data_IF_185148955457
#
_entry.id   IF_185148955457
#
_cell.length_a   1.000
_cell.length_b   1.000
_cell.length_c   1.000
_cell.angle_alpha   90.00
_cell.angle_beta   90.00
_cell.angle_gamma   90.00
#
_symmetry.space_group_name_H-M   'P 1'
#
loop_
_entity.id
_entity.type
_entity.pdbx_description
1 polymer ?
#
# COMPACT_ATOMS: atom_id res chain seq x y z
N UNK A 1 1.65 -12.82 -19.66
CA UNK A 1 0.80 -12.13 -19.77
C UNK A 1 0.08 -12.10 -18.19
N UNK A 2 0.27 -12.07 -17.10
CA UNK A 2 0.30 -11.67 -15.91
C UNK A 2 0.43 -10.65 -15.16
N UNK A 3 1.45 -9.23 -15.57
CA UNK A 3 1.59 -8.39 -15.14
C UNK A 3 0.28 -7.16 -15.31
N UNK A 4 -0.53 -7.87 -16.49
CA UNK A 4 -1.40 -6.81 -16.79
C UNK A 4 -2.61 -7.27 -16.05
N UNK A 5 -2.56 -8.54 -15.39
CA UNK A 5 -3.33 -9.03 -13.77
C UNK A 5 -3.37 -8.40 -12.51
N UNK A 6 -1.76 -8.63 -12.67
CA UNK A 6 -1.50 -7.37 -11.42
C UNK A 6 -2.09 -5.81 -11.31
N UNK A 7 -1.60 -5.64 -12.43
CA UNK A 7 -2.06 -3.76 -12.84
C UNK A 7 -3.88 -3.90 -12.82
N UNK A 8 -4.78 -4.61 -13.09
CA UNK A 8 -5.77 -4.69 -13.20
C UNK A 8 -6.32 -4.78 -11.79
N UNK A 9 -5.66 -6.16 -11.48
CA UNK A 9 -5.92 -6.33 -9.65
C UNK A 9 -6.18 -4.90 -8.79
N UNK A 10 -4.63 -4.33 -9.26
CA UNK A 10 -4.87 -3.06 -8.22
C UNK A 10 -5.97 -1.81 -8.63
N UNK A 11 -5.86 -1.80 -10.15
CA UNK A 11 -6.67 -0.97 -10.88
C UNK A 11 -8.53 -1.10 -9.93
N UNK A 12 -8.77 -2.36 -9.94
CA UNK A 12 -9.79 -3.04 -9.00
C UNK A 12 -9.88 -2.70 -7.81
N UNK A 13 -9.14 -3.09 -7.06
CA UNK A 13 -8.97 -2.43 -5.59
C UNK A 13 -9.31 -0.98 -5.56
N UNK A 14 -8.41 -0.36 -6.69
CA UNK A 14 -8.55 0.97 -6.65
C UNK A 14 -10.07 1.84 -5.97
N UNK A 15 -10.62 0.78 -7.38
CA UNK A 15 -12.22 1.47 -7.78
C UNK A 15 -12.88 1.08 -6.57
N UNK A 16 -12.87 -0.31 -6.00
CA UNK A 16 -13.37 -0.79 -4.74
C UNK A 16 -13.35 0.44 -3.59
N UNK A 17 -12.08 0.57 -3.38
CA UNK A 17 -11.46 1.94 -2.18
C UNK A 17 -12.11 3.10 -2.80
N UNK A 18 -12.33 3.31 -3.89
CA UNK A 18 -13.33 4.68 -3.72
C UNK A 18 -14.89 4.54 -3.77
N UNK A 19 -14.93 3.40 -3.91
CA UNK A 19 -16.67 3.35 -4.16
C UNK A 19 -17.15 2.69 -3.08
N UNK A 20 -16.27 1.44 -2.21
CA UNK A 20 -17.29 0.52 -1.00
C UNK A 20 -17.01 1.17 -0.17
N UNK A 21 -15.73 1.63 0.22
CA UNK A 21 -15.05 2.17 1.97
C UNK A 21 -15.66 2.91 2.15
N UNK A 22 -16.28 4.30 1.53
CA UNK A 22 -17.09 5.18 2.17
C UNK A 22 -18.30 4.84 2.58
N UNK A 23 -18.78 3.50 2.17
CA UNK A 23 -20.19 2.96 2.63
C UNK A 23 -19.92 1.83 3.96
N UNK A 24 -18.78 1.42 3.91
CA UNK A 24 -18.35 0.32 5.16
C UNK A 24 -17.94 1.07 6.25
N UNK A 25 -17.09 1.80 6.34
CA UNK A 25 -16.43 2.94 7.44
C UNK A 25 -17.35 4.11 7.63
N UNK A 26 -17.94 3.95 9.07
CA UNK A 26 -18.46 4.36 10.01
C UNK A 26 -18.24 6.10 9.50
N UNK A 27 -18.94 7.37 9.69
CA UNK A 27 -19.05 8.50 9.58
C UNK A 27 -17.90 8.96 10.50
N UNK A 28 -18.04 8.31 11.82
CA UNK A 28 -17.26 8.84 12.68
C UNK A 28 -15.68 8.34 12.48
N UNK A 29 -15.32 7.64 11.81
CA UNK A 29 -13.74 6.97 11.53
C UNK A 29 -13.37 7.31 9.95
N UNK A 30 -14.32 8.25 9.57
CA UNK A 30 -14.11 8.57 7.93
C UNK A 30 -13.04 9.65 8.02
N UNK A 31 -13.54 10.51 8.90
CA UNK A 31 -11.94 11.35 9.29
C UNK A 31 -10.35 10.80 9.84
N UNK A 32 -10.33 9.58 10.29
CA UNK A 32 -9.10 8.90 11.05
C UNK A 32 -8.38 7.95 10.17
N UNK A 33 -9.22 7.04 9.43
CA UNK A 33 -8.67 5.99 8.58
C UNK A 33 -8.36 6.60 7.44
N UNK A 34 -7.39 6.45 6.74
CA UNK A 34 -7.15 6.75 5.22
C UNK A 34 -7.11 5.12 4.56
N UNK A 35 -8.25 4.74 4.30
CA UNK A 35 -8.57 3.57 3.73
C UNK A 35 -7.41 3.16 2.61
N UNK A 36 -5.99 2.77 2.19
CA UNK A 36 -5.42 2.29 1.33
C UNK A 36 -5.09 0.75 1.01
N UNK A 37 -6.23 0.56 0.06
CA UNK A 37 -6.20 -0.65 -0.65
C UNK A 37 -5.31 -0.91 -1.31
N UNK A 38 -4.75 -0.29 -1.92
CA UNK A 38 -3.99 -0.74 -3.03
C UNK A 38 -2.37 0.03 -2.40
N UNK A 39 -1.64 0.23 -1.71
CA UNK A 39 -0.44 0.20 -1.30
C UNK A 39 -0.33 -0.96 -0.09
N UNK A 40 -1.55 -1.78 0.71
CA UNK A 40 -1.53 -3.10 1.30
C UNK A 40 -1.21 -4.08 0.71
N UNK A 41 -1.24 -4.32 -1.03
CA UNK A 41 -1.04 -5.06 -2.03
C UNK A 41 -0.04 -4.84 -2.79
N UNK A 42 0.72 -3.05 -2.53
CA UNK A 42 2.17 -3.05 -3.21
C UNK A 42 3.08 -3.70 -2.03
N UNK A 43 2.56 -3.74 -0.75
CA UNK A 43 3.82 -4.66 0.12
C UNK A 43 3.34 -6.13 -0.39
N UNK A 44 2.95 -6.33 -0.40
CA UNK A 44 2.89 -8.19 -0.91
C UNK A 44 3.75 -8.09 -2.16
N UNK A 45 3.44 -7.19 -3.08
CA UNK A 45 4.40 -7.11 -4.23
C UNK A 45 6.00 -6.82 -3.76
N UNK A 46 5.96 -5.99 -3.01
CA UNK A 46 7.74 -5.66 -2.52
C UNK A 46 8.39 -6.89 -1.76
N UNK A 47 7.54 -7.55 -0.64
CA UNK A 47 8.10 -8.62 -0.42
C UNK A 47 7.79 -10.13 -0.88
N UNK A 48 7.02 -10.79 -2.01
CA UNK A 48 6.99 -11.62 -2.68
C UNK A 48 7.40 -11.61 -3.71
N UNK A 49 7.23 -10.44 -5.11
CA UNK A 49 7.96 -10.26 -5.86
C UNK A 49 9.14 -9.97 -6.09
N UNK A 50 9.39 -8.58 -6.05
CA UNK A 50 10.41 -7.28 -6.46
C UNK A 50 10.38 -6.12 -5.70
N UNK A 51 11.10 -5.50 -5.12
CA UNK A 51 11.18 -4.19 -4.64
C UNK A 51 10.92 -2.97 -5.44
N UNK A 52 11.52 -3.22 -6.87
CA UNK A 52 11.35 -1.96 -8.08
C UNK A 52 10.39 -2.35 -8.61
N UNK A 53 9.22 -3.24 -8.71
CA UNK A 53 8.43 -3.65 -9.37
C UNK A 53 7.03 -2.69 -8.29
N UNK A 54 7.08 -3.46 -7.30
CA UNK A 54 6.48 -2.93 -6.03
C UNK A 54 6.83 -1.09 -6.13
N UNK A 55 8.33 -0.50 -6.39
CA UNK A 55 8.25 0.97 -6.41
C UNK A 55 7.60 1.76 -7.65
N UNK A 56 7.62 1.19 -8.84
CA UNK A 56 7.06 1.76 -9.87
C UNK A 56 5.79 1.69 -10.00
N UNK A 57 4.91 0.43 -9.51
CA UNK A 57 3.51 0.29 -8.95
C UNK A 57 3.20 1.54 -7.87
N UNK A 58 3.63 1.05 -7.06
CA UNK A 58 3.54 2.63 -5.79
C UNK A 58 3.43 3.92 -6.68
N UNK A 59 4.47 4.35 -7.15
CA UNK A 59 4.69 5.82 -7.88
C UNK A 59 3.35 5.90 -8.69
N UNK A 60 3.48 4.64 -10.02
CA UNK A 60 2.23 4.57 -10.76
C UNK A 60 0.40 5.09 -10.03
N UNK A 61 0.54 4.19 -9.18
CA UNK A 61 -0.17 4.21 -8.33
C UNK A 61 -0.93 5.49 -7.43
N UNK A 62 -0.06 6.00 -6.71
CA UNK A 62 0.06 6.85 -5.92
C UNK A 62 -0.06 8.34 -6.55
N UNK A 63 0.17 8.31 -8.00
CA UNK A 63 -0.14 9.63 -8.72
C UNK A 63 -1.92 9.57 -8.83
N UNK A 64 -2.44 8.60 -9.35
CA UNK A 64 -4.05 8.09 -9.59
C UNK A 64 -4.42 8.04 -7.92
N UNK A 65 -4.15 7.92 -6.87
CA UNK A 65 -4.27 8.66 -5.92
C UNK A 65 -4.24 10.32 -5.48
N UNK A 66 -3.28 10.55 -5.87
CA UNK A 66 -3.06 12.52 -5.41
C UNK A 66 -4.55 12.75 -6.91
N UNK A 67 -4.51 13.01 -7.47
CA UNK A 67 -5.65 13.26 -8.50
C UNK A 67 -7.09 13.04 -7.94
N UNK A 68 -7.48 11.59 -7.88
CA UNK A 68 -8.70 11.25 -7.47
C UNK A 68 -9.34 11.49 -6.16
N UNK A 69 -8.04 11.18 -5.22
CA UNK A 69 -8.79 11.33 -4.14
C UNK A 69 -8.71 12.69 -3.20
N UNK A 70 -8.38 13.66 -4.73
CA UNK A 70 -8.22 15.08 -3.94
C UNK A 70 -6.56 15.42 -3.34
N UNK A 71 -5.56 14.60 -3.72
CA UNK A 71 -4.72 14.71 -2.60
C UNK A 71 -3.74 16.16 -2.50
N UNK A 72 -3.53 16.53 -1.45
CA UNK A 72 -3.38 18.01 -1.31
C UNK A 72 -2.22 18.75 -1.67
N UNK A 73 -1.26 18.00 -2.32
CA UNK A 73 -0.08 17.82 -3.20
C UNK A 73 0.03 17.21 -4.07
N UNK A 74 -0.06 17.20 -5.37
CA UNK A 74 0.40 16.13 -6.24
C UNK A 74 1.39 15.73 -6.22
N UNK A 75 1.55 14.05 -6.53
CA UNK A 75 2.88 13.49 -5.87
C UNK A 75 3.22 13.42 -4.27
N UNK A 76 2.48 13.51 -3.54
CA UNK A 76 2.82 13.31 -2.33
C UNK A 76 2.72 11.90 -1.82
N UNK A 77 1.18 11.48 -2.41
CA UNK A 77 0.90 9.64 -1.97
C UNK A 77 1.70 9.09 -2.98
N UNK A 78 2.40 9.60 -4.50
CA UNK A 78 3.35 9.12 -5.37
C UNK A 78 4.21 8.74 -4.37
N UNK A 79 4.63 9.64 -4.09
CA UNK A 79 6.22 9.37 -3.67
C UNK A 79 6.44 8.58 -2.16
N UNK A 80 5.13 8.87 -1.15
CA UNK A 80 5.51 8.23 0.08
C UNK A 80 4.63 6.53 -0.24
N UNK A 81 3.97 6.06 -1.10
CA UNK A 81 3.44 5.32 -1.75
C UNK A 81 4.92 4.07 -2.16
N UNK A 82 5.57 5.04 -3.07
CA UNK A 82 6.71 4.16 -4.01
C UNK A 82 7.89 3.87 -2.79
N UNK A 83 8.02 5.04 -2.28
CA UNK A 83 9.17 4.82 -1.92
C UNK A 83 9.11 3.91 -0.51
N UNK A 84 7.79 4.17 0.60
CA UNK A 84 7.29 3.30 1.65
C UNK A 84 7.86 1.72 1.08
N UNK A 85 7.03 1.06 -0.18
CA UNK A 85 6.96 -0.65 -0.39
C UNK A 85 8.69 -0.60 -1.17
N UNK A 86 9.33 0.75 -1.90
CA UNK A 86 10.65 0.25 -2.10
C UNK A 86 11.47 0.28 -1.23
N UNK A 87 11.91 0.92 0.29
CA UNK A 87 12.42 0.34 1.63
C UNK A 87 11.60 -0.97 2.42
N UNK A 88 10.70 -1.01 2.06
CA UNK A 88 10.12 -2.11 2.76
C UNK A 88 10.54 -3.69 1.99
N UNK A 89 10.22 -3.41 0.69
CA UNK A 89 10.80 -4.22 -0.06
C UNK A 89 12.67 -4.52 0.22
N UNK A 90 13.23 -3.67 0.06
CA UNK A 90 14.69 -3.68 0.77
C UNK A 90 15.28 -4.54 1.46
N UNK A 91 14.02 -3.99 2.51
CA UNK A 91 14.49 -4.65 4.45
C UNK A 91 14.18 -6.45 4.23
N UNK A 92 12.77 -6.62 3.16
CA UNK A 92 12.12 -7.76 3.67
C UNK A 92 11.83 -9.01 2.79
N UNK A 93 12.22 -8.02 1.49
CA UNK A 93 12.16 -9.17 0.23
C UNK A 93 12.49 -10.71 0.80
N UNK A 94 11.78 -11.69 0.54
CA UNK A 94 11.68 -13.07 1.05
C UNK A 94 10.44 -13.84 0.30
N UNK A 95 10.35 -14.30 -0.63
CA UNK A 95 9.61 -15.12 -1.48
C UNK A 95 8.92 -16.10 -0.96
N UNK A 96 9.23 -16.60 0.42
CA UNK A 96 8.66 -17.75 1.25
C UNK A 96 8.17 -16.94 2.65
N UNK A 97 8.22 -15.51 2.74
CA UNK A 97 7.59 -14.40 3.84
C UNK A 97 6.77 -15.78 4.46
N UNK A 98 6.61 -16.02 6.08
CA UNK A 98 5.17 -16.30 6.18
C UNK A 98 4.52 -15.62 6.82
N UNK A 99 3.28 -15.75 6.68
CA UNK A 99 1.78 -14.90 7.75
C UNK A 99 2.20 -13.63 8.44
N UNK A 100 3.18 -14.29 9.56
CA UNK A 100 3.52 -13.21 11.02
C UNK A 100 4.78 -12.50 10.02
N UNK A 101 5.47 -12.53 9.75
CA UNK A 101 6.59 -11.69 8.54
C UNK A 101 5.82 -10.31 7.60
N UNK A 102 4.48 -11.39 6.93
CA UNK A 102 3.92 -10.35 6.05
C UNK A 102 3.24 -9.39 7.26
N UNK A 103 2.76 -9.52 8.50
CA UNK A 103 1.84 -8.91 9.03
C UNK A 103 3.12 -7.84 9.81
N UNK A 104 4.03 -8.24 10.45
CA UNK A 104 4.85 -6.98 10.48
C UNK A 104 4.89 -6.32 9.69
N UNK A 105 5.63 -6.79 8.62
CA UNK A 105 5.50 -5.76 7.26
C UNK A 105 4.10 -4.72 7.06
N UNK A 106 3.36 -5.22 6.69
CA UNK A 106 2.08 -4.39 6.87
C UNK A 106 1.98 -3.09 7.87
N UNK A 107 2.42 -3.32 9.18
CA UNK A 107 2.39 -2.38 9.87
C UNK A 107 3.31 -1.68 10.07
N UNK A 108 4.51 -2.05 10.09
CA UNK A 108 5.69 -1.38 9.61
C UNK A 108 5.63 -0.59 8.35
N UNK A 109 5.37 -0.94 7.20
CA UNK A 109 5.02 -0.03 5.79
C UNK A 109 3.95 1.03 5.73
N UNK A 110 3.13 0.36 6.81
CA UNK A 110 1.82 1.66 6.53
C UNK A 110 2.26 2.66 7.38
N UNK A 111 3.10 2.48 8.84
CA UNK A 111 3.81 3.25 9.48
C UNK A 111 4.30 4.22 8.84
N UNK A 112 5.42 3.29 8.04
CA UNK A 112 6.22 4.96 7.46
C UNK A 112 5.29 5.38 6.23
N UNK A 113 4.59 4.64 5.47
CA UNK A 113 3.51 5.83 4.75
C UNK A 113 3.07 6.81 5.04
N UNK A 114 2.25 6.48 5.86
CA UNK A 114 1.70 7.45 6.49
C UNK A 114 2.93 8.88 7.51
N UNK A 115 3.94 8.33 8.32
CA UNK A 115 5.06 9.00 8.48
C UNK A 115 5.85 9.79 6.89
N UNK A 116 6.21 9.62 6.15
CA UNK A 116 6.38 10.18 5.19
C UNK A 116 5.50 11.20 4.02
N UNK A 117 4.47 10.55 4.22
CA UNK A 117 3.33 11.85 4.08
C UNK A 117 3.31 12.89 5.05
N UNK A 118 3.08 12.45 6.17
CA UNK A 118 2.78 13.49 7.38
C UNK A 118 4.24 14.32 7.10
N UNK A 119 5.75 13.86 6.97
CA UNK A 119 6.86 14.65 7.07
C UNK A 119 6.69 15.56 5.56
N UNK A 120 5.95 15.41 4.52
CA UNK A 120 5.98 16.04 3.16
C UNK A 120 4.50 17.16 3.65
N UNK A 121 3.39 16.81 4.08
CA UNK A 121 2.56 17.91 4.25
C UNK A 121 3.54 18.53 5.27
N UNK A 122 4.13 18.50 6.34
CA UNK A 122 4.72 19.48 7.40
C UNK A 122 5.73 20.23 6.74
N UNK A 123 6.38 19.87 5.54
CA UNK A 123 7.18 20.67 5.22
C UNK A 123 6.57 21.74 4.28
N UNK A 124 5.83 21.42 3.80
CA UNK A 124 4.71 22.46 3.12
C UNK A 124 3.47 23.46 4.01
N UNK A 125 4.16 22.78 5.39
CA UNK A 125 3.06 23.62 6.35
C UNK A 125 1.28 23.58 6.40
N UNK A 126 1.22 22.10 5.71
CA UNK A 126 -0.55 21.52 5.84
C UNK A 126 -0.70 21.46 7.00
N UNK A 127 0.24 20.34 8.16
CA UNK A 127 0.02 20.21 9.00
C UNK A 127 -0.26 21.18 10.04
N UNK A 128 -1.03 21.03 10.93
CA UNK A 128 -1.18 21.88 12.30
C UNK A 128 -0.87 21.19 13.15
N UNK A 129 -1.41 19.89 13.67
CA UNK A 129 -1.37 19.33 14.40
C UNK A 129 0.21 18.21 14.70
N UNK A 130 0.76 17.98 15.71
CA UNK A 130 2.21 17.71 16.07
C UNK A 130 2.03 16.53 15.95
N UNK A 131 3.11 15.70 15.29
CA UNK A 131 3.31 14.10 14.72
C UNK A 131 2.93 13.46 16.04
N UNK A 132 3.25 13.64 16.97
CA UNK A 132 2.68 12.62 18.16
C UNK A 132 1.32 12.46 18.19
N UNK A 133 0.30 13.47 18.08
CA UNK A 133 -1.03 13.27 17.53
C UNK A 133 -1.45 12.59 16.57
N UNK A 134 -0.80 13.07 15.48
CA UNK A 134 -1.11 12.32 13.87
C UNK A 134 -0.79 10.73 14.26
N UNK A 135 0.16 10.04 14.85
CA UNK A 135 0.09 8.92 15.30
C UNK A 135 -0.63 8.13 16.04
N UNK A 136 -1.72 8.87 16.99
CA UNK A 136 -2.23 8.46 17.70
C UNK A 136 -4.18 8.40 17.04
N UNK A 137 -4.57 9.67 16.18
CA UNK A 137 -5.39 9.92 15.82
C UNK A 137 -5.55 9.12 14.00
N UNK A 138 -4.88 9.07 13.62
CA UNK A 138 -4.59 8.24 12.12
C UNK A 138 -4.21 7.44 12.00
N UNK A 139 -2.44 7.56 12.22
CA UNK A 139 -1.57 7.12 11.86
C UNK A 139 -2.33 5.41 12.52
N UNK A 140 -2.11 4.90 13.24
CA UNK A 140 -2.27 3.89 14.09
C UNK A 140 -3.84 2.96 13.70
N UNK A 141 -4.84 3.75 13.80
CA UNK A 141 -6.23 3.63 12.75
C UNK A 141 -5.81 3.05 11.21
N UNK A 142 -5.22 3.79 11.03
CA UNK A 142 -4.83 3.59 9.41
C UNK A 142 -4.41 2.13 9.33
N UNK A 143 -3.30 1.98 10.25
CA UNK A 143 -2.14 0.79 10.23
C UNK A 143 -2.76 -0.21 10.84
N UNK A 144 -3.90 -0.68 11.59
CA UNK A 144 -4.90 -1.59 12.04
C UNK A 144 -5.88 -1.68 10.88
N UNK A 145 -6.34 -1.04 10.26
CA UNK A 145 -7.52 -1.30 8.99
C UNK A 145 -6.92 -1.68 8.05
N UNK A 146 -5.48 -1.14 7.86
CA UNK A 146 -4.48 -2.04 6.65
C UNK A 146 -3.74 -3.45 6.93
N UNK A 147 -4.09 -3.78 8.48
CA UNK A 147 -3.67 -5.79 9.05
C UNK A 147 -4.75 -6.10 8.99
N UNK A 148 -6.36 -5.32 9.22
CA UNK A 148 -7.04 -6.08 9.15
C UNK A 148 -7.57 -6.68 7.30
N UNK A 149 -7.19 -5.93 6.41
CA UNK A 149 -7.26 -5.94 5.53
C UNK A 149 -6.47 -6.86 4.81
N UNK A 150 -5.15 -7.26 5.26
CA UNK A 150 -4.14 -7.51 4.53
C UNK A 150 -4.48 -9.10 5.17
N UNK A 151 -5.33 -9.33 6.51
CA UNK A 151 -5.00 -10.85 6.72
C UNK A 151 -6.36 -11.23 5.45
N UNK A 152 -7.50 -10.65 5.41
CA UNK A 152 -8.37 -11.22 4.25
C UNK A 152 -7.86 -10.83 2.92
N UNK A 153 -6.86 -10.41 2.74
CA UNK A 153 -6.31 -10.98 1.10
C UNK A 153 -5.27 -11.65 1.27
N UNK A 154 -4.44 -11.90 2.10
CA UNK A 154 -3.15 -12.52 2.21
C UNK A 154 -3.72 -13.70 1.39
N UNK A 155 -4.56 -14.75 1.19
CA UNK A 155 -4.48 -15.89 0.77
C UNK A 155 -4.96 -15.43 -0.84
N UNK A 156 -5.71 -14.43 -1.57
CA UNK A 156 -5.98 -14.64 -2.94
C UNK A 156 -4.53 -13.49 -3.34
N UNK A 157 -4.08 -13.01 -2.78
CA UNK A 157 -2.90 -11.93 -3.34
C UNK A 157 -1.88 -12.77 -3.46
N UNK A 158 -1.43 -13.40 -2.60
CA UNK A 158 -0.16 -14.59 -2.60
C UNK A 158 -0.42 -15.59 -3.33
N UNK A 159 -1.55 -15.80 -3.45
CA UNK A 159 -1.83 -17.21 -5.01
C UNK A 159 -1.29 -16.63 -5.76
N UNK A 160 -1.93 -15.19 -6.18
CA UNK A 160 -1.57 -14.58 -7.26
C UNK A 160 -0.09 -14.25 -7.76
N UNK A 161 0.16 -13.38 -6.82
CA UNK A 161 1.78 -13.52 -6.79
C UNK A 161 2.88 -14.92 -7.12
N UNK A 162 2.86 -16.09 -6.35
CA UNK A 162 3.13 -17.25 -7.02
C UNK A 162 2.65 -18.06 -8.42
N UNK A 163 2.03 -17.43 -8.78
CA UNK A 163 1.09 -17.49 -9.82
C UNK A 163 1.65 -17.14 -11.05
N UNK A 164 2.39 -15.68 -10.57
CA UNK A 164 2.97 -14.78 -11.63
C UNK A 164 4.97 -15.50 -11.86
N UNK A 165 5.47 -15.54 -10.46
CA UNK A 165 6.06 -16.27 -10.16
C UNK A 165 6.79 -17.06 -11.12
N UNK A 166 5.55 -18.08 -11.57
CA UNK A 166 6.14 -19.37 -11.93
C UNK A 166 5.79 -19.44 -13.88
N UNK A 167 5.05 -18.26 -14.34
CA UNK A 167 4.99 -18.16 -15.74
C UNK A 167 6.73 -17.72 -16.05
N UNK A 168 7.20 -16.64 -15.21
CA UNK A 168 8.44 -15.71 -15.54
C UNK A 168 9.43 -17.28 -15.12
N UNK A 169 9.69 -18.13 -14.38
CA UNK A 169 10.90 -19.15 -14.68
C UNK A 169 10.37 -20.03 -15.79
N UNK A 170 9.19 -20.18 -16.48
CA UNK A 170 9.00 -20.70 -17.55
C UNK A 170 9.44 -20.43 -18.98
N UNK A 171 9.05 -19.11 -19.28
CA UNK A 171 9.55 -18.26 -19.81
C UNK A 171 11.23 -18.55 -19.98
N UNK A 172 11.55 -18.04 -19.47
CA UNK A 172 13.50 -18.09 -18.51
C UNK A 172 13.74 -19.39 -19.44
N UNK A 173 13.62 -20.42 -19.46
CA UNK A 173 13.89 -21.45 -19.23
C UNK A 173 13.36 -22.06 -20.96
N UNK A 174 12.68 -21.31 -21.45
CA UNK A 174 12.00 -21.79 -23.20
C UNK A 174 13.35 -20.76 -24.32
#
# INVERSE_FOLDING_TARGET
MRRSVLVLLLFLLFILEGTILPWLIPDVWQMRIIPNLVFVVLLFVAVYHHRHTALILGLSFGILHDVVFYGRILGAHSFAMGLSAYLIGLLFQTPRAPLPLMMTVILLGSLLEDSVLFGIYSVFKLNQEPYSWAILDHMLPTMLFHFAIALILYIPVRRQLELIKKEKSTEEAA
#
